data_IF_591883089905
#
_entry.id   IF_591883089905
#
_cell.length_a   1.000
_cell.length_b   1.000
_cell.length_c   1.000
_cell.angle_alpha   90.00
_cell.angle_beta   90.00
_cell.angle_gamma   90.00
#
_symmetry.space_group_name_H-M   'P 1'
#
loop_
_entity.id
_entity.type
_entity.pdbx_description
1 polymer ?
#
# COMPACT_ATOMS: atom_id res chain seq x y z
N UNK A 1 9.59 -53.09 -63.59
CA UNK A 1 10.23 -53.64 -64.30
C UNK A 1 11.66 -53.04 -64.02
N UNK A 2 12.83 -53.51 -63.32
CA UNK A 2 13.50 -54.15 -64.17
C UNK A 2 14.97 -52.99 -63.62
N UNK A 3 15.70 -53.54 -62.69
CA UNK A 3 16.86 -52.84 -61.96
C UNK A 3 17.87 -52.77 -63.26
N UNK A 4 19.10 -52.54 -63.81
CA UNK A 4 20.69 -52.89 -63.01
C UNK A 4 21.24 -52.26 -62.01
N UNK A 5 21.74 -52.58 -61.25
CA UNK A 5 23.13 -52.37 -60.58
C UNK A 5 24.18 -52.01 -61.72
N UNK A 6 25.54 -51.46 -61.15
CA UNK A 6 26.76 -51.57 -61.22
C UNK A 6 27.50 -50.29 -60.50
N UNK A 7 28.09 -50.45 -59.23
CA UNK A 7 30.03 -50.83 -59.55
C UNK A 7 31.19 -50.46 -58.57
N UNK A 8 30.92 -50.28 -57.63
CA UNK A 8 32.74 -50.28 -56.82
C UNK A 8 33.61 -49.49 -57.23
N UNK A 9 33.83 -48.01 -56.89
CA UNK A 9 35.35 -48.30 -56.51
C UNK A 9 35.77 -47.75 -55.38
N UNK A 10 36.49 -48.47 -54.69
CA UNK A 10 37.40 -48.06 -53.59
C UNK A 10 38.90 -47.14 -53.86
N UNK A 11 38.69 -46.27 -53.38
CA UNK A 11 39.95 -45.25 -53.15
C UNK A 11 40.16 -44.64 -51.62
N UNK A 12 41.20 -45.46 -51.55
CA UNK A 12 41.83 -44.91 -50.43
C UNK A 12 42.28 -43.73 -50.18
N UNK A 13 42.27 -42.81 -49.06
CA UNK A 13 42.90 -41.59 -48.75
C UNK A 13 42.90 -41.04 -47.87
N UNK A 14 43.95 -41.24 -47.05
CA UNK A 14 44.88 -40.56 -45.87
C UNK A 14 44.09 -39.54 -45.28
N UNK A 15 44.02 -40.07 -43.93
CA UNK A 15 43.55 -38.77 -42.75
C UNK A 15 44.60 -37.79 -43.01
N UNK A 16 43.99 -36.60 -43.17
CA UNK A 16 45.24 -35.53 -42.46
C UNK A 16 44.59 -35.43 -40.65
N UNK A 17 46.20 -35.20 -39.75
CA UNK A 17 45.72 -35.24 -38.63
C UNK A 17 45.04 -33.66 -37.91
N UNK A 18 43.84 -33.82 -37.58
CA UNK A 18 43.21 -32.76 -36.98
C UNK A 18 44.47 -32.11 -35.49
N UNK A 19 45.02 -30.94 -36.25
CA UNK A 19 45.61 -30.41 -34.96
C UNK A 19 44.78 -29.36 -34.17
N UNK A 20 44.52 -29.73 -32.98
CA UNK A 20 43.56 -29.17 -32.05
C UNK A 20 44.26 -27.71 -31.97
N UNK A 21 43.63 -26.69 -32.68
CA UNK A 21 44.32 -25.44 -32.05
C UNK A 21 43.50 -24.90 -31.09
N UNK A 22 44.24 -24.86 -29.81
CA UNK A 22 44.17 -24.57 -28.12
C UNK A 22 43.55 -23.13 -28.43
N UNK A 23 42.84 -22.63 -28.71
CA UNK A 23 42.54 -20.88 -28.41
C UNK A 23 42.65 -20.48 -27.07
N UNK A 24 43.78 -19.49 -26.74
CA UNK A 24 44.09 -18.82 -25.40
C UNK A 24 42.37 -18.33 -25.11
N UNK A 25 42.42 -18.81 -23.47
CA UNK A 25 41.34 -18.76 -22.67
C UNK A 25 41.41 -16.96 -22.31
N UNK A 26 40.61 -16.04 -23.48
CA UNK A 26 40.51 -14.71 -22.82
C UNK A 26 40.47 -14.66 -21.64
N UNK A 27 41.17 -14.12 -21.06
CA UNK A 27 41.09 -13.38 -19.44
C UNK A 27 39.90 -12.79 -19.28
N UNK A 28 38.91 -12.79 -18.74
CA UNK A 28 37.67 -11.52 -18.41
C UNK A 28 38.74 -10.50 -17.94
N UNK A 29 38.50 -9.43 -18.63
CA UNK A 29 38.98 -8.03 -18.30
C UNK A 29 38.12 -7.94 -16.47
N UNK A 30 39.08 -7.23 -15.56
CA UNK A 30 38.15 -7.06 -14.59
C UNK A 30 37.50 -5.86 -14.46
N UNK A 31 36.24 -6.07 -14.66
CA UNK A 31 35.21 -5.15 -14.38
C UNK A 31 35.97 -3.69 -13.97
N UNK A 32 36.24 -2.84 -15.03
CA UNK A 32 36.42 -1.75 -14.46
C UNK A 32 35.87 -0.53 -13.44
N UNK A 33 36.08 -1.02 -11.41
CA UNK A 33 35.33 -0.18 -11.23
C UNK A 33 35.64 1.41 -11.62
N UNK A 34 33.55 1.48 -11.69
CA UNK A 34 33.41 2.73 -12.41
C UNK A 34 33.73 3.79 -11.24
N UNK A 35 34.22 5.03 -11.69
CA UNK A 35 34.71 6.08 -10.35
C UNK A 35 32.95 6.30 -9.64
N UNK A 36 33.55 6.58 -7.92
CA UNK A 36 31.69 6.89 -7.53
C UNK A 36 31.22 8.49 -8.69
N UNK A 37 30.16 8.13 -8.80
CA UNK A 37 29.43 9.11 -9.62
C UNK A 37 29.01 9.98 -8.53
N UNK A 38 29.22 10.94 -7.63
CA UNK A 38 28.73 11.77 -6.90
C UNK A 38 27.23 11.94 -6.98
N UNK A 39 26.24 11.40 -6.67
CA UNK A 39 24.92 11.43 -7.35
C UNK A 39 24.01 12.57 -6.58
N UNK A 40 23.85 13.74 -6.79
CA UNK A 40 23.75 14.86 -6.09
C UNK A 40 22.12 15.20 -6.62
N UNK A 41 21.45 15.76 -5.59
CA UNK A 41 20.36 16.54 -5.93
C UNK A 41 20.04 17.74 -5.59
N UNK A 42 19.25 18.61 -6.77
CA UNK A 42 18.90 19.99 -6.88
C UNK A 42 18.00 20.66 -5.96
N UNK A 43 16.59 20.17 -5.61
CA UNK A 43 15.70 20.70 -4.64
C UNK A 43 15.60 19.87 -3.48
N UNK A 44 15.73 20.64 -2.53
CA UNK A 44 15.06 19.66 -1.05
C UNK A 44 13.84 20.48 -0.94
N UNK A 45 12.99 19.15 -0.48
CA UNK A 45 11.74 19.34 0.27
C UNK A 45 11.57 20.07 1.85
N UNK A 46 11.15 20.71 2.34
CA UNK A 46 10.54 21.29 3.45
C UNK A 46 10.55 19.84 4.92
N UNK A 47 11.18 18.52 4.66
CA UNK A 47 10.96 17.57 5.05
C UNK A 47 12.18 17.12 4.82
N UNK A 48 13.32 17.73 3.86
CA UNK A 48 14.38 16.62 3.96
C UNK A 48 14.30 16.23 2.97
N UNK A 49 13.67 15.78 1.90
CA UNK A 49 14.05 15.22 0.42
C UNK A 49 14.98 15.60 -0.45
N UNK A 50 15.38 15.21 -0.79
CA UNK A 50 16.07 15.90 -1.80
C UNK A 50 15.87 15.02 -3.39
N UNK A 51 15.40 15.92 -4.82
CA UNK A 51 15.58 15.30 -5.92
C UNK A 51 15.91 16.32 -6.85
N UNK A 52 16.10 15.27 -8.39
CA UNK A 52 16.24 16.39 -9.24
C UNK A 52 15.31 15.53 -10.43
N UNK A 53 14.55 16.34 -11.11
CA UNK A 53 13.68 15.84 -12.30
C UNK A 53 15.02 15.71 -13.18
N UNK A 54 14.94 14.55 -13.88
CA UNK A 54 16.02 14.27 -14.86
C UNK A 54 15.27 14.43 -16.26
N UNK A 55 13.54 13.94 -16.55
CA UNK A 55 12.81 14.48 -17.51
C UNK A 55 11.50 14.21 -16.72
N UNK A 56 10.47 15.24 -17.17
CA UNK A 56 9.54 15.64 -16.18
C UNK A 56 7.97 14.60 -17.47
N UNK A 57 6.97 14.38 -16.16
CA UNK A 57 6.58 13.70 -17.04
C UNK A 57 4.86 14.58 -17.03
N UNK A 58 3.76 13.94 -17.24
CA UNK A 58 2.70 14.59 -17.72
C UNK A 58 1.46 14.05 -16.96
N UNK A 59 0.34 14.94 -16.44
CA UNK A 59 -0.98 14.68 -16.37
C UNK A 59 -0.71 14.75 -14.40
N UNK A 60 -1.60 14.24 -13.81
CA UNK A 60 -2.14 14.49 -12.43
C UNK A 60 -0.97 13.23 -11.48
N UNK A 61 -0.59 13.55 -10.29
CA UNK A 61 0.54 13.06 -9.42
C UNK A 61 -0.19 11.46 -8.85
N UNK A 62 0.85 11.05 -8.08
CA UNK A 62 0.37 10.03 -6.99
C UNK A 62 -0.78 10.70 -6.06
N UNK A 63 -1.38 10.32 -4.94
CA UNK A 63 -1.21 10.29 -3.58
C UNK A 63 -0.58 9.46 -2.61
N UNK A 64 -0.84 9.36 -1.84
CA UNK A 64 -0.58 8.58 -0.40
C UNK A 64 -1.26 6.92 -0.33
N UNK A 65 -2.47 7.47 -0.86
CA UNK A 65 -2.99 5.97 -0.93
C UNK A 65 -2.61 5.49 -3.00
N UNK A 66 -2.18 6.06 -3.57
CA UNK A 66 -1.98 5.50 -5.02
C UNK A 66 -1.52 4.29 -5.07
N UNK A 67 -1.41 3.46 -5.56
CA UNK A 67 -0.88 2.01 -6.41
C UNK A 67 0.14 2.21 -7.18
N UNK A 68 1.27 2.79 -8.00
CA UNK A 68 2.62 3.31 -8.55
C UNK A 68 2.92 1.72 -8.85
N UNK A 69 3.22 1.88 -10.40
CA UNK A 69 3.97 1.23 -11.51
C UNK A 69 5.51 2.05 -11.74
N UNK A 70 6.53 1.56 -11.59
CA UNK A 70 7.45 2.03 -11.49
C UNK A 70 8.56 1.18 -12.35
N UNK A 71 9.62 1.95 -12.71
CA UNK A 71 11.18 1.13 -13.24
C UNK A 71 12.47 2.06 -11.64
N UNK A 72 12.88 0.99 -11.35
CA UNK A 72 13.54 2.06 -10.27
C UNK A 72 15.26 1.45 -10.32
N UNK A 73 16.08 1.73 -9.50
CA UNK A 73 17.40 1.46 -9.06
C UNK A 73 17.62 2.46 -7.78
N UNK A 74 18.43 1.68 -7.00
CA UNK A 74 18.78 1.92 -5.75
C UNK A 74 19.82 1.76 -4.99
N UNK A 75 20.66 3.06 -4.97
CA UNK A 75 21.74 3.09 -4.56
C UNK A 75 22.32 3.73 -3.24
N UNK A 76 23.22 3.20 -2.69
CA UNK A 76 24.02 3.66 -1.61
C UNK A 76 24.78 5.15 -1.95
N UNK A 77 24.48 6.31 -1.26
CA UNK A 77 24.67 7.38 -1.73
C UNK A 77 26.45 7.14 -1.22
N UNK A 78 27.43 6.47 -0.61
CA UNK A 78 28.59 6.73 -0.23
C UNK A 78 29.50 6.28 -0.94
N UNK A 79 29.48 5.07 -2.22
CA UNK A 79 29.41 4.74 -2.87
C UNK A 79 29.27 4.06 -4.36
N UNK A 80 27.95 4.60 -4.71
CA UNK A 80 26.62 4.30 -5.70
C UNK A 80 26.72 2.52 -5.64
N UNK A 81 27.01 1.86 -4.94
CA UNK A 81 26.64 0.62 -4.78
C UNK A 81 25.16 0.27 -5.14
N UNK A 82 24.64 -0.55 -5.78
CA UNK A 82 23.22 -0.90 -6.30
C UNK A 82 23.08 -1.63 -4.85
N UNK A 83 21.76 -1.46 -4.40
CA UNK A 83 21.38 -2.82 -3.31
C UNK A 83 19.75 -3.23 -3.81
N UNK A 84 18.85 -2.51 -4.46
CA UNK A 84 17.95 -2.58 -4.91
C UNK A 84 17.69 -2.57 -6.61
N UNK A 85 16.80 -3.06 -7.70
CA UNK A 85 16.67 -2.48 -8.55
C UNK A 85 15.09 -3.22 -8.88
N UNK A 86 14.14 -2.98 -9.86
CA UNK A 86 12.97 -3.30 -10.82
C UNK A 86 12.68 -2.65 -11.71
N UNK A 87 11.96 -3.38 -12.68
CA UNK A 87 11.38 -2.88 -13.61
C UNK A 87 9.89 -3.34 -13.32
N UNK A 88 8.91 -2.38 -14.23
CA UNK A 88 7.65 -2.65 -13.55
C UNK A 88 6.74 -3.19 -12.45
N UNK A 89 7.47 -2.86 -11.72
CA UNK A 89 7.50 -2.62 -10.10
C UNK A 89 6.45 -2.21 -9.21
N UNK A 90 5.32 -2.69 -8.98
CA UNK A 90 4.14 -2.24 -8.18
C UNK A 90 4.34 -1.90 -6.78
N UNK A 91 3.85 -0.94 -6.26
CA UNK A 91 4.23 0.01 -4.87
C UNK A 91 2.71 0.20 -4.38
N UNK A 92 2.26 -0.04 -3.53
CA UNK A 92 1.37 1.32 -2.60
C UNK A 92 2.13 2.32 -2.30
N UNK A 93 1.72 3.63 -2.60
CA UNK A 93 2.56 4.42 -1.79
C UNK A 93 2.78 4.87 -0.56
N UNK A 94 1.80 4.46 0.17
CA UNK A 94 1.91 4.12 1.55
C UNK A 94 2.33 3.35 2.56
N UNK A 95 3.06 2.67 1.28
CA UNK A 95 4.04 1.08 1.70
C UNK A 95 5.25 0.81 1.68
N UNK A 96 5.72 2.43 1.04
CA UNK A 96 7.50 2.08 1.21
C UNK A 96 8.03 3.44 1.88
N UNK A 97 9.19 3.09 2.13
CA UNK A 97 10.21 3.92 3.04
C UNK A 97 9.47 5.51 2.84
N UNK A 98 9.54 6.46 3.70
CA UNK A 98 8.64 8.00 3.43
C UNK A 98 9.62 9.00 2.52
N UNK A 99 10.79 8.45 2.60
CA UNK A 99 11.55 9.63 1.76
C UNK A 99 11.43 9.05 0.23
N UNK A 100 10.92 7.92 -0.31
CA UNK A 100 10.56 7.28 -1.75
C UNK A 100 9.38 7.55 -1.66
N UNK A 101 7.81 7.12 -0.55
CA UNK A 101 6.64 7.77 -0.75
C UNK A 101 6.70 9.44 -1.45
N UNK A 102 7.44 10.31 -0.18
CA UNK A 102 7.46 12.07 -1.09
C UNK A 102 8.04 11.97 -2.32
N UNK A 103 8.94 11.43 -3.04
CA UNK A 103 9.42 11.80 -4.03
C UNK A 103 8.40 10.83 -5.13
N UNK A 104 7.86 10.01 -4.85
CA UNK A 104 6.63 9.41 -5.62
C UNK A 104 5.59 10.49 -5.82
N UNK A 105 5.11 10.85 -4.61
CA UNK A 105 4.16 12.17 -5.05
C UNK A 105 4.64 13.31 -5.84
N UNK A 106 5.80 13.25 -6.25
CA UNK A 106 6.04 14.52 -6.41
C UNK A 106 6.12 14.15 -7.96
N UNK A 107 6.29 12.87 -8.70
CA UNK A 107 6.31 12.84 -10.12
C UNK A 107 5.30 12.64 -10.44
N UNK A 108 5.07 12.72 -11.97
CA UNK A 108 4.06 12.58 -12.96
C UNK A 108 4.22 11.56 -14.15
N UNK A 109 3.38 10.90 -14.85
CA UNK A 109 3.68 9.32 -15.46
C UNK A 109 4.39 9.84 -16.72
N UNK A 110 5.13 8.88 -16.45
CA UNK A 110 6.39 9.08 -18.09
C UNK A 110 7.45 10.01 -17.47
N UNK A 111 7.73 10.77 -16.16
CA UNK A 111 8.86 11.11 -15.45
C UNK A 111 9.94 10.78 -15.28
N UNK A 112 11.01 10.65 -15.07
CA UNK A 112 12.17 10.41 -14.20
C UNK A 112 12.63 11.20 -13.52
N UNK A 113 13.07 11.24 -12.25
CA UNK A 113 13.44 11.71 -11.12
C UNK A 113 14.84 10.58 -10.39
N UNK A 114 15.73 11.57 -9.91
CA UNK A 114 16.64 11.31 -8.55
C UNK A 114 16.31 11.36 -7.51
N UNK A 115 16.03 10.41 -6.70
CA UNK A 115 15.70 10.85 -5.06
C UNK A 115 16.79 10.82 -4.76
N UNK A 116 17.30 11.53 -3.88
CA UNK A 116 18.04 11.35 -2.50
C UNK A 116 17.66 11.63 -1.30
N UNK A 117 17.74 10.41 -0.53
CA UNK A 117 16.91 10.03 0.83
C UNK A 117 17.88 10.35 1.75
N UNK A 118 18.02 11.03 3.20
CA UNK A 118 18.38 10.97 4.16
C UNK A 118 17.79 10.01 4.76
N UNK A 119 18.82 9.18 5.62
CA UNK A 119 18.47 8.05 6.07
C UNK A 119 17.38 7.98 7.07
N UNK A 120 17.11 9.26 7.65
CA UNK A 120 15.96 9.67 8.33
C UNK A 120 14.65 9.44 8.01
N UNK A 121 14.70 9.63 6.72
CA UNK A 121 13.73 9.36 5.33
C UNK A 121 13.82 8.02 5.06
N UNK A 122 14.74 7.52 5.13
CA UNK A 122 15.00 5.67 4.51
C UNK A 122 14.84 4.69 5.80
N UNK A 123 15.78 3.96 5.97
CA UNK A 123 16.00 2.83 7.09
C UNK A 123 16.62 3.19 8.16
N UNK A 124 16.84 4.32 8.69
CA UNK A 124 17.63 5.13 9.80
C UNK A 124 18.66 3.97 10.19
N UNK A 125 18.51 4.14 11.73
CA UNK A 125 19.47 3.94 12.64
C UNK A 125 19.94 1.94 12.33
N UNK A 126 18.86 1.80 12.04
CA UNK A 126 19.00 0.11 11.74
C UNK A 126 19.59 -0.44 10.67
N UNK A 127 19.07 0.12 9.87
CA UNK A 127 19.66 -0.01 8.33
C UNK A 127 18.75 -1.47 7.81
N UNK A 128 19.03 -2.39 6.97
CA UNK A 128 18.51 -3.30 6.47
C UNK A 128 18.96 -4.02 5.36
N UNK A 129 19.01 -5.38 5.61
CA UNK A 129 19.50 -6.14 4.50
C UNK A 129 20.62 -5.65 4.00
N UNK A 130 21.61 -5.16 2.76
CA UNK A 130 22.30 -4.49 2.61
C UNK A 130 22.63 -3.40 3.03
N UNK A 131 21.93 -2.69 3.50
CA UNK A 131 21.77 -1.23 3.72
C UNK A 131 22.46 -1.10 4.76
N UNK A 132 23.35 -0.29 5.43
CA UNK A 132 23.89 -0.08 6.74
C UNK A 132 23.12 1.42 7.63
N UNK A 133 23.47 0.71 8.81
CA UNK A 133 22.92 1.78 9.67
C UNK A 133 23.18 3.64 8.94
N UNK A 134 22.05 4.37 9.18
CA UNK A 134 22.37 5.24 8.99
C UNK A 134 22.52 6.20 7.34
N UNK A 135 22.26 4.85 6.53
CA UNK A 135 22.75 5.30 5.21
C UNK A 135 21.78 5.97 4.56
N UNK A 136 22.73 6.82 3.54
CA UNK A 136 21.77 7.65 2.60
C UNK A 136 21.57 7.06 1.46
N UNK A 137 20.30 7.22 1.10
CA UNK A 137 20.37 6.64 -0.47
C UNK A 137 19.22 7.28 -1.68
N UNK A 138 20.27 6.97 -2.78
CA UNK A 138 19.90 7.38 -4.22
C UNK A 138 18.97 6.43 -4.82
N UNK A 139 17.98 6.90 -5.28
CA UNK A 139 17.09 6.49 -5.85
C UNK A 139 16.74 6.91 -7.25
N UNK A 140 16.93 6.29 -8.91
CA UNK A 140 16.50 6.46 -9.91
C UNK A 140 15.04 5.87 -10.16
N UNK A 141 14.34 6.65 -10.45
CA UNK A 141 12.97 5.96 -10.71
C UNK A 141 12.38 6.90 -11.85
N UNK A 142 11.99 5.95 -12.22
CA UNK A 142 10.67 6.11 -13.84
C UNK A 142 8.91 5.78 -13.65
N UNK A 143 8.23 6.89 -13.08
CA UNK A 143 7.39 6.81 -13.00
C UNK A 143 6.24 6.16 -14.12
N UNK A 144 5.51 4.88 -14.53
CA UNK A 144 4.67 4.70 -15.78
C UNK A 144 3.66 4.67 -15.82
N UNK A 145 3.26 4.56 -14.47
CA UNK A 145 2.02 4.97 -14.43
C UNK A 145 1.34 4.64 -12.61
N UNK A 146 0.36 5.19 -12.59
CA UNK A 146 -0.54 5.15 -10.98
C UNK A 146 -2.02 4.57 -11.17
N UNK A 147 -2.21 3.98 -10.32
CA UNK A 147 -3.89 4.58 -10.06
C UNK A 147 -4.29 5.07 -8.73
N UNK A 148 -4.93 5.77 -8.68
CA UNK A 148 -5.61 6.51 -7.58
C UNK A 148 -6.82 5.65 -6.99
N UNK A 149 -6.92 5.44 -5.67
CA UNK A 149 -8.49 4.04 -5.53
C UNK A 149 -9.33 5.86 -5.29
N UNK A 150 -10.65 5.60 -5.81
CA UNK A 150 -11.57 6.06 -5.87
C UNK A 150 -11.79 7.21 -4.36
N UNK A 151 -11.86 8.68 -4.72
CA UNK A 151 -11.97 9.21 -3.01
C UNK A 151 -12.95 8.15 -1.88
N UNK A 152 -12.59 8.34 -1.46
CA UNK A 152 -13.63 7.79 0.03
C UNK A 152 -14.96 8.57 0.48
N UNK A 153 -15.95 8.07 0.16
CA UNK A 153 -17.48 8.29 0.72
C UNK A 153 -17.01 9.24 1.72
N UNK A 154 -17.67 10.44 1.69
CA UNK A 154 -17.72 11.22 2.60
C UNK A 154 -19.05 11.78 3.57
N UNK A 155 -19.05 11.78 4.82
CA UNK A 155 -20.51 12.09 6.02
C UNK A 155 -20.67 13.58 5.31
N UNK A 156 -21.60 14.55 5.23
CA UNK A 156 -21.75 15.28 5.18
C UNK A 156 -21.59 16.43 6.47
N UNK A 157 -21.61 17.44 6.63
CA UNK A 157 -21.09 18.03 7.69
C UNK A 157 -21.84 17.99 8.70
N UNK A 158 -23.33 18.02 8.12
CA UNK A 158 -24.96 17.96 9.06
C UNK A 158 -24.69 16.42 9.97
N UNK A 159 -24.52 15.74 9.41
CA UNK A 159 -24.69 14.11 9.86
C UNK A 159 -23.37 13.48 10.74
N UNK A 160 -22.46 14.61 11.23
CA UNK A 160 -21.31 14.32 11.62
C UNK A 160 -21.35 14.46 13.58
N UNK A 161 -22.00 15.56 13.84
CA UNK A 161 -22.82 15.53 15.47
C UNK A 161 -23.98 15.09 15.87
N UNK A 162 -24.23 14.22 16.86
CA UNK A 162 -25.20 14.04 17.60
C UNK A 162 -25.22 15.36 18.72
N UNK A 163 -26.89 15.11 18.84
CA UNK A 163 -27.53 16.35 19.54
C UNK A 163 -28.29 15.78 20.70
N UNK A 164 -28.14 14.77 21.50
CA UNK A 164 -28.11 13.94 22.61
C UNK A 164 -26.87 13.07 22.68
N UNK A 165 -27.19 12.97 24.10
CA UNK A 165 -25.84 12.05 25.24
C UNK A 165 -26.39 11.14 25.97
N UNK A 166 -26.30 10.25 26.26
CA UNK A 166 -26.49 9.01 27.07
C UNK A 166 -25.59 9.31 28.19
N UNK A 167 -25.99 8.90 29.55
CA UNK A 167 -25.74 9.16 30.94
C UNK A 167 -23.82 8.52 30.67
N UNK A 168 -23.84 7.56 30.04
CA UNK A 168 -22.05 7.16 29.60
C UNK A 168 -21.33 7.87 28.88
N UNK A 169 -22.04 9.12 28.27
CA UNK A 169 -21.64 10.31 28.02
C UNK A 169 -21.17 9.71 26.02
N UNK A 170 -22.64 8.76 25.93
CA UNK A 170 -21.94 8.24 24.39
C UNK A 170 -23.36 9.06 23.57
N UNK A 171 -22.89 9.86 22.86
CA UNK A 171 -23.77 10.92 21.77
C UNK A 171 -24.78 10.00 20.61
N UNK A 172 -26.01 10.31 20.49
CA UNK A 172 -26.69 9.53 19.40
C UNK A 172 -27.43 10.63 18.98
N UNK A 173 -27.79 10.34 17.83
CA UNK A 173 -29.00 10.72 17.17
C UNK A 173 -30.32 9.63 16.06
N UNK A 174 -31.37 9.19 16.65
CA UNK A 174 -32.36 8.54 15.64
C UNK A 174 -32.03 8.99 14.12
N UNK A 175 -32.00 8.22 13.20
CA UNK A 175 -31.73 8.61 11.85
C UNK A 175 -33.09 8.22 11.04
N UNK A 176 -33.48 6.76 11.02
CA UNK A 176 -34.51 6.49 10.95
C UNK A 176 -35.43 5.59 12.13
N UNK A 177 -36.66 5.63 12.20
CA UNK A 177 -37.42 4.38 13.31
C UNK A 177 -37.19 3.56 12.97
N UNK A 178 -37.62 2.59 13.77
CA UNK A 178 -37.98 1.07 13.85
C UNK A 178 -38.97 0.21 14.12
N UNK A 179 -39.82 -0.71 14.17
CA UNK A 179 -40.93 -1.11 14.21
C UNK A 179 -40.75 -2.38 14.80
N UNK A 180 -39.16 -3.29 15.56
CA UNK A 180 -39.16 -4.23 15.51
C UNK A 180 -39.01 -4.11 17.10
N UNK A 181 -38.54 -4.97 17.80
CA UNK A 181 -38.22 -5.40 18.99
C UNK A 181 -36.42 -5.06 19.19
N UNK A 182 -35.99 -4.37 21.13
CA UNK A 182 -34.95 -3.67 20.72
C UNK A 182 -34.03 -5.08 21.54
N UNK A 183 -32.80 -5.10 20.98
CA UNK A 183 -31.77 -6.25 21.74
C UNK A 183 -31.99 -6.04 22.92
N UNK A 184 -31.21 -7.56 23.53
CA UNK A 184 -30.87 -8.06 24.81
C UNK A 184 -28.99 -8.88 24.40
N UNK A 185 -29.01 -8.57 25.94
CA UNK A 185 -27.68 -9.53 26.07
C UNK A 185 -27.46 -10.82 25.38
N UNK A 186 -28.51 -11.59 25.22
CA UNK A 186 -28.80 -12.89 24.97
C UNK A 186 -28.69 -12.80 23.37
N UNK A 187 -28.93 -11.59 22.65
CA UNK A 187 -29.28 -11.76 20.81
C UNK A 187 -27.71 -11.14 20.64
N UNK A 188 -27.81 -11.86 19.49
CA UNK A 188 -26.83 -11.50 17.80
C UNK A 188 -27.22 -10.55 17.11
N UNK A 189 -26.99 -9.41 17.16
CA UNK A 189 -27.89 -8.67 16.11
C UNK A 189 -27.07 -8.42 14.63
N UNK A 190 -27.78 -8.33 14.10
CA UNK A 190 -27.50 -8.25 12.29
C UNK A 190 -27.62 -7.20 12.04
N UNK A 191 -26.28 -6.19 11.55
CA UNK A 191 -26.13 -5.33 11.59
C UNK A 191 -25.17 -4.85 10.29
N UNK A 192 -25.71 -2.92 9.68
CA UNK A 192 -24.85 -2.86 8.81
C UNK A 192 -24.64 -1.51 9.40
N UNK A 193 -23.04 -0.95 9.22
CA UNK A 193 -22.43 -0.29 10.09
C UNK A 193 -21.74 0.79 9.03
N UNK A 194 -21.50 2.01 9.15
CA UNK A 194 -20.01 2.75 8.63
C UNK A 194 -19.49 3.64 9.57
N UNK A 195 -18.12 3.69 9.90
CA UNK A 195 -17.31 4.23 10.88
C UNK A 195 -17.03 5.46 10.05
N UNK A 196 -16.69 6.31 10.44
CA UNK A 196 -16.26 7.98 10.00
C UNK A 196 -15.48 8.87 10.82
N UNK A 197 -14.38 9.53 10.55
CA UNK A 197 -13.71 10.60 11.21
C UNK A 197 -14.84 11.30 11.24
N UNK A 198 -15.23 11.75 13.03
CA UNK A 198 -16.34 12.78 12.83
C UNK A 198 -16.04 14.33 12.40
N UNK A 199 -14.62 14.68 12.11
CA UNK A 199 -14.35 15.95 11.82
C UNK A 199 -14.29 15.97 10.15
N UNK A 200 -13.68 15.19 9.95
CA UNK A 200 -13.61 15.34 8.14
C UNK A 200 -14.68 14.67 7.69
N UNK A 201 -15.61 13.51 8.29
CA UNK A 201 -16.43 12.75 7.43
C UNK A 201 -15.99 11.67 6.82
N UNK A 202 -14.67 11.52 6.67
CA UNK A 202 -13.95 10.69 5.73
C UNK A 202 -14.56 9.00 6.28
N UNK A 203 -15.53 8.37 5.31
CA UNK A 203 -15.38 7.30 6.15
C UNK A 203 -14.30 6.29 6.11
N UNK A 204 -14.11 5.38 7.24
CA UNK A 204 -12.83 4.23 7.36
C UNK A 204 -12.94 3.34 7.55
N UNK A 205 -14.39 2.79 7.54
CA UNK A 205 -15.12 1.15 7.48
C UNK A 205 -16.11 1.46 7.31
N UNK A 206 -16.93 0.03 6.35
CA UNK A 206 -18.09 0.19 6.06
C UNK A 206 -18.27 -1.36 5.87
N UNK A 207 -19.40 -1.79 6.81
CA UNK A 207 -19.63 -2.84 6.82
C UNK A 207 -21.13 -3.48 6.72
N UNK A 208 -21.24 -4.54 6.21
CA UNK A 208 -23.33 -5.16 5.43
C UNK A 208 -22.96 -6.21 6.21
N UNK A 209 -24.25 -7.05 6.67
CA UNK A 209 -24.35 -8.05 7.45
C UNK A 209 -23.56 -8.47 8.28
N UNK A 210 -23.18 -7.55 9.35
CA UNK A 210 -22.44 -7.68 10.05
C UNK A 210 -23.02 -8.64 11.23
N UNK A 211 -22.55 -9.65 12.01
CA UNK A 211 -23.19 -10.41 13.42
C UNK A 211 -22.80 -10.01 14.39
N UNK A 212 -22.94 -9.42 15.46
CA UNK A 212 -22.53 -9.26 16.51
C UNK A 212 -23.45 -9.96 17.69
N UNK A 213 -22.28 -10.62 18.29
CA UNK A 213 -22.66 -11.06 19.75
C UNK A 213 -22.75 -9.94 21.14
N UNK A 214 -23.90 -9.31 21.49
CA UNK A 214 -24.04 -8.16 22.30
C UNK A 214 -23.09 -8.66 23.78
N UNK A 215 -22.68 -9.86 23.77
CA UNK A 215 -22.30 -10.32 24.54
C UNK A 215 -21.06 -10.23 25.11
N UNK A 216 -20.52 -10.32 23.74
CA UNK A 216 -19.19 -10.41 23.57
C UNK A 216 -18.43 -9.24 22.78
N UNK A 217 -19.49 -7.93 22.67
CA UNK A 217 -19.16 -6.70 22.26
C UNK A 217 -18.59 -5.55 23.20
N UNK A 218 -18.16 -4.59 23.23
CA UNK A 218 -17.66 -3.53 23.80
C UNK A 218 -18.96 -3.08 24.69
N UNK A 219 -18.43 -2.52 25.75
CA UNK A 219 -19.94 -2.14 26.57
C UNK A 219 -20.27 -0.71 25.97
N UNK A 220 -19.63 0.02 24.91
CA UNK A 220 -20.30 1.39 24.39
C UNK A 220 -21.26 0.86 23.31
N UNK A 221 -20.77 -0.18 22.51
CA UNK A 221 -21.29 -0.57 21.49
C UNK A 221 -22.35 -1.21 21.62
N UNK A 222 -22.69 -2.05 22.98
CA UNK A 222 -23.68 -3.39 23.10
C UNK A 222 -24.70 -1.78 23.84
N UNK A 223 -24.20 -0.61 24.18
CA UNK A 223 -24.98 0.15 24.54
C UNK A 223 -25.82 0.73 23.51
N UNK A 224 -24.96 1.05 22.85
CA UNK A 224 -26.07 1.49 21.55
C UNK A 224 -26.69 0.85 20.79
N UNK A 225 -26.47 -0.44 20.52
CA UNK A 225 -27.31 -1.55 20.18
C UNK A 225 -28.76 -1.63 21.15
N UNK A 226 -28.55 -1.56 21.82
CA UNK A 226 -29.83 -1.66 23.20
C UNK A 226 -30.39 -0.45 22.79
N UNK A 227 -29.98 0.48 22.56
CA UNK A 227 -30.97 1.42 22.22
C UNK A 227 -32.06 1.30 20.97
N UNK A 228 -31.58 0.94 20.06
CA UNK A 228 -32.27 0.59 18.57
C UNK A 228 -33.52 -0.09 18.89
N UNK A 229 -34.43 -0.04 17.83
CA UNK A 229 -35.28 -1.42 17.28
C UNK A 229 -34.77 -1.96 15.82
N UNK A 230 -35.18 -3.19 16.01
CA UNK A 230 -34.74 -3.48 14.53
C UNK A 230 -35.21 -3.00 13.26
N UNK A 231 -34.84 -2.67 12.62
CA UNK A 231 -35.22 -1.75 11.01
C UNK A 231 -34.78 0.04 11.72
N UNK A 232 -34.30 0.17 12.51
CA UNK A 232 -34.08 1.60 12.80
C UNK A 232 -32.31 1.69 12.42
N UNK A 233 -31.91 3.04 12.22
CA UNK A 233 -31.21 3.64 11.71
C UNK A 233 -30.73 4.57 13.18
N UNK A 234 -29.37 4.66 13.32
CA UNK A 234 -28.83 5.55 14.26
C UNK A 234 -27.15 6.15 14.13
N UNK A 235 -27.13 7.28 14.28
CA UNK A 235 -25.76 7.67 14.36
C UNK A 235 -25.32 8.01 15.72
N UNK A 236 -24.03 7.02 16.03
CA UNK A 236 -23.74 7.42 16.83
C UNK A 236 -22.41 8.35 17.19
N UNK A 237 -22.00 9.06 18.20
CA UNK A 237 -20.90 9.97 18.12
C UNK A 237 -19.97 8.97 19.54
N UNK A 238 -19.07 8.66 19.31
CA UNK A 238 -17.86 7.76 20.26
C UNK A 238 -17.84 8.78 21.30
N UNK A 239 -17.46 8.51 22.71
CA UNK A 239 -16.56 9.29 23.93
C UNK A 239 -15.33 8.99 23.44
N UNK A 240 -14.46 10.08 23.61
CA UNK A 240 -13.11 9.82 23.66
C UNK A 240 -12.56 9.55 24.97
N UNK A 241 -11.71 8.81 24.76
CA UNK A 241 -11.57 8.23 26.43
C UNK A 241 -10.26 8.57 26.40
N UNK A 242 -9.66 9.45 25.65
CA UNK A 242 -8.21 9.69 25.92
C UNK A 242 -8.09 11.12 24.68
N UNK A 243 -7.36 12.83 25.00
CA UNK A 243 -7.30 13.74 23.96
C UNK A 243 -6.63 12.92 22.37
N UNK A 244 -5.93 12.27 22.36
CA UNK A 244 -5.03 11.78 21.47
C UNK A 244 -6.40 10.78 20.57
N UNK A 245 -7.16 10.50 21.15
CA UNK A 245 -8.10 9.13 20.60
C UNK A 245 -8.61 10.41 19.00
N UNK A 246 -9.03 9.29 18.09
CA UNK A 246 -9.59 9.75 17.09
C UNK A 246 -11.06 9.97 17.46
N UNK A 247 -11.38 11.11 16.49
CA UNK A 247 -12.84 11.47 16.57
C UNK A 247 -13.69 10.45 15.74
N UNK A 248 -13.92 9.11 16.39
CA UNK A 248 -14.88 8.45 15.95
C UNK A 248 -16.05 8.15 15.73
N UNK A 249 -17.06 8.42 14.70
CA UNK A 249 -18.65 8.09 14.85
C UNK A 249 -18.80 6.89 13.87
N UNK A 250 -20.09 6.57 14.41
CA UNK A 250 -20.76 5.60 13.44
C UNK A 250 -22.09 5.27 13.03
N UNK A 251 -22.74 5.36 12.26
CA UNK A 251 -23.76 5.20 11.40
C UNK A 251 -23.84 3.33 11.40
N UNK A 252 -25.46 3.16 12.77
CA UNK A 252 -25.67 1.96 12.51
C UNK A 252 -27.01 1.69 12.10
N UNK A 253 -27.33 0.74 11.12
CA UNK A 253 -28.93 0.26 10.96
C UNK A 253 -28.98 -1.24 11.55
N UNK A 254 -29.79 -1.31 12.30
CA UNK A 254 -29.97 -2.93 12.71
C UNK A 254 -31.47 -2.95 11.86
N UNK A 255 -30.73 -4.51 11.42
CA UNK A 255 -31.58 -4.82 10.07
C UNK A 255 -32.42 -5.81 10.80
N UNK A 256 -31.72 -7.05 11.99
CA UNK A 256 -32.52 -7.91 12.65
C UNK A 256 -31.78 -8.72 13.86
N UNK A 257 -33.01 -9.55 14.40
CA UNK A 257 -32.10 -10.11 15.86
C UNK A 257 -32.47 -11.62 15.90
N UNK A 258 -31.25 -12.33 16.48
CA UNK A 258 -31.71 -13.68 16.21
C UNK A 258 -30.93 -14.15 18.07
N UNK A 259 -31.15 -15.37 18.41
CA UNK A 259 -30.46 -15.84 19.12
C UNK A 259 -29.33 -16.23 19.35
N UNK A 260 -28.19 -15.57 20.23
CA UNK A 260 -26.58 -15.74 20.40
C UNK A 260 -26.58 -17.21 20.05
N UNK A 261 -25.84 -17.91 19.94
CA UNK A 261 -25.74 -19.58 19.77
C UNK A 261 -25.01 -19.59 21.39
N UNK A 262 -26.05 -20.66 22.12
CA UNK A 262 -25.46 -21.01 23.26
C UNK A 262 -24.02 -21.21 23.38
N UNK A 263 -23.42 -20.66 24.36
CA UNK A 263 -22.19 -21.23 24.89
C UNK A 263 -21.82 -22.60 24.74
N UNK A 264 -21.15 -23.66 24.28
CA UNK A 264 -20.90 -24.73 24.52
C UNK A 264 -19.79 -25.05 25.54
#
# INVERSE_FOLDING_TARGET
MISPLKRAAIVAALTPALLLQMAPAQAASPAAKAKPQVLTCKVTTPEGLSYTIIKPGKGERPNAESKVTVNYKGMLTADGSEFDSGKDAQFPVGGVIPGFAQGLQLMQPGGSYRLCIPSKLGYGEAGTGPIPANADLVFEVDLLSFNNPPPKPVIPVADRTCSQTTASGLGFDPVSAGTGRKPTDADMALVDFTVFDGKTGIVQQKREWEKIPLRQTSPVFSESLKMMQTGSTYRFCMPKTAPTDPDSNIIVTLIDLRPAPSAE
#
